data_IF_731713135989
#
_entry.id   IF_731713135989
#
_cell.length_a   1.000
_cell.length_b   1.000
_cell.length_c   1.000
_cell.angle_alpha   90.00
_cell.angle_beta   90.00
_cell.angle_gamma   90.00
#
_symmetry.space_group_name_H-M   'P 1'
#
loop_
_entity.id
_entity.type
_entity.pdbx_description
1 polymer ?
#
# COMPACT_ATOMS: atom_id res chain seq x y z
N UNK A 1 -5.27 -7.89 -13.40
CA UNK A 1 -4.15 -6.53 -13.21
C UNK A 1 -4.48 -5.96 -11.76
N UNK A 2 -3.49 -5.67 -10.54
CA UNK A 2 -4.04 -4.79 -9.92
C UNK A 2 -4.28 -3.38 -10.36
N UNK A 3 -5.68 -3.11 -9.90
CA UNK A 3 -5.95 -1.61 -10.59
C UNK A 3 -5.24 -0.40 -9.50
N UNK A 4 -5.04 0.66 -9.93
CA UNK A 4 -4.37 2.03 -9.17
C UNK A 4 -5.23 2.08 -8.21
N UNK A 5 -6.33 1.55 -8.25
CA UNK A 5 -7.25 2.32 -6.85
C UNK A 5 -6.48 0.95 -5.65
N UNK A 6 -6.62 -0.23 -5.97
CA UNK A 6 -5.95 -1.36 -4.90
C UNK A 6 -4.56 -0.67 -4.64
N UNK A 7 -3.91 0.08 -5.42
CA UNK A 7 -2.48 0.99 -5.03
C UNK A 7 -2.68 1.49 -4.04
N UNK A 8 -4.16 2.58 -4.22
CA UNK A 8 -4.23 3.61 -3.11
C UNK A 8 -4.80 2.92 -1.97
N UNK A 9 -5.75 1.93 -1.58
CA UNK A 9 -6.08 0.99 -0.95
C UNK A 9 -4.73 0.39 0.41
N UNK A 10 -4.04 -0.20 -0.72
CA UNK A 10 -2.51 -1.14 0.00
C UNK A 10 -1.40 0.46 0.53
N UNK A 11 -1.55 1.60 -0.19
CA UNK A 11 -0.84 2.81 0.12
C UNK A 11 -1.61 3.60 1.53
N UNK A 12 -2.59 3.52 1.64
CA UNK A 12 -3.76 3.94 3.59
C UNK A 12 -3.43 3.12 4.28
N UNK A 13 -3.11 2.06 4.11
CA UNK A 13 -2.76 1.30 5.13
C UNK A 13 -1.29 1.31 6.26
N UNK A 14 -0.57 2.20 5.74
CA UNK A 14 0.46 3.11 6.02
C UNK A 14 0.09 4.11 6.79
N UNK A 15 -0.90 4.64 6.81
CA UNK A 15 -1.79 5.75 7.36
C UNK A 15 -2.43 5.29 8.39
N UNK A 16 -3.14 3.98 8.43
CA UNK A 16 -3.85 3.73 9.56
C UNK A 16 -3.30 2.88 10.92
N UNK A 17 -3.68 3.16 11.95
CA UNK A 17 -3.57 2.40 12.80
C UNK A 17 -4.42 1.22 13.19
N UNK A 18 -3.69 0.21 12.22
CA UNK A 18 -4.46 -1.42 12.39
C UNK A 18 -3.90 -1.85 13.92
N UNK A 19 -4.97 -2.02 14.52
CA UNK A 19 -4.97 -2.60 15.36
C UNK A 19 -5.94 -4.35 15.24
N UNK A 20 -4.98 -5.09 16.25
CA UNK A 20 -5.79 -6.34 16.64
C UNK A 20 -6.50 -6.19 17.49
N UNK A 21 -8.04 -6.54 17.39
CA UNK A 21 -9.56 -6.55 18.45
C UNK A 21 -8.93 -7.61 19.39
N UNK A 22 -9.22 -7.28 20.66
CA UNK A 22 -8.71 -7.91 22.06
C UNK A 22 -9.04 -9.42 21.83
N UNK A 23 -10.24 -9.64 21.21
CA UNK A 23 -10.39 -11.73 21.16
C UNK A 23 -9.72 -12.26 20.02
N UNK A 24 -8.98 -11.41 19.47
CA UNK A 24 -8.04 -11.62 18.07
C UNK A 24 -7.29 -12.88 18.78
N UNK A 25 -7.61 -13.91 18.09
CA UNK A 25 -6.51 -15.43 18.71
C UNK A 25 -6.79 -15.77 20.21
N UNK A 26 -8.28 -15.41 20.62
CA UNK A 26 -8.14 -15.69 21.77
C UNK A 26 -7.90 -17.13 22.47
N UNK A 27 -7.15 -18.05 21.45
CA UNK A 27 -6.89 -19.48 22.01
C UNK A 27 -5.69 -19.46 21.81
N UNK A 28 -4.64 -18.29 21.55
CA UNK A 28 -3.15 -18.78 21.37
C UNK A 28 -2.78 -17.88 22.77
N UNK A 29 -1.61 -18.32 23.26
CA UNK A 29 -0.43 -17.52 24.25
C UNK A 29 -0.28 -15.82 23.76
N UNK A 30 -0.62 -15.48 24.80
CA UNK A 30 -0.43 -13.81 24.56
C UNK A 30 1.11 -12.98 23.48
N UNK A 31 2.38 -14.29 24.03
CA UNK A 31 3.53 -13.94 23.11
C UNK A 31 2.97 -14.51 21.86
N UNK A 32 2.67 -15.32 21.76
CA UNK A 32 2.89 -15.82 20.29
C UNK A 32 1.20 -14.86 19.47
N UNK A 33 0.13 -14.34 19.60
CA UNK A 33 -0.27 -12.90 19.53
C UNK A 33 0.16 -11.93 18.95
N UNK A 34 1.54 -11.28 20.00
CA UNK A 34 2.49 -10.05 19.73
C UNK A 34 2.72 -10.61 18.43
N UNK A 35 3.73 -11.63 18.44
CA UNK A 35 4.37 -12.44 17.61
C UNK A 35 4.30 -11.95 16.15
N UNK A 36 2.56 -12.94 16.21
CA UNK A 36 1.79 -12.88 14.78
C UNK A 36 1.69 -11.67 13.70
N UNK A 37 0.83 -10.08 15.49
CA UNK A 37 0.65 -9.22 14.96
C UNK A 37 1.97 -7.79 14.70
N UNK A 38 2.48 -8.56 14.49
CA UNK A 38 4.01 -7.97 14.49
C UNK A 38 4.68 -8.28 12.89
N UNK A 39 4.27 -9.42 12.53
CA UNK A 39 4.56 -10.11 11.37
C UNK A 39 3.90 -9.95 10.74
N UNK A 40 2.20 -9.68 10.45
CA UNK A 40 0.93 -8.89 9.97
C UNK A 40 1.81 -7.83 9.51
N UNK A 41 2.43 -6.74 10.46
CA UNK A 41 2.17 -5.52 10.48
C UNK A 41 3.90 -4.97 9.41
N UNK A 42 5.03 -5.81 9.77
CA UNK A 42 5.96 -5.98 9.07
C UNK A 42 5.69 -6.15 7.68
N UNK A 43 4.76 -6.89 7.12
CA UNK A 43 4.06 -7.24 5.45
C UNK A 43 3.19 -6.38 4.74
N UNK A 44 2.25 -5.43 5.76
CA UNK A 44 1.47 -4.65 5.87
C UNK A 44 2.61 -3.05 5.09
N UNK A 45 3.26 -2.96 6.17
CA UNK A 45 4.27 -1.97 5.81
C UNK A 45 5.45 -2.00 4.80
N UNK A 46 5.50 -3.34 4.34
CA UNK A 46 6.62 -3.90 3.07
C UNK A 46 5.16 -3.46 1.70
N UNK A 47 4.30 -4.05 2.00
CA UNK A 47 3.55 -3.57 1.06
C UNK A 47 3.06 -2.87 0.51
N UNK A 48 2.45 -1.79 1.63
CA UNK A 48 2.17 -0.52 1.54
C UNK A 48 3.31 0.32 1.14
N UNK A 49 4.47 0.44 1.21
CA UNK A 49 5.81 0.44 0.67
C UNK A 49 5.70 0.09 -0.79
N UNK A 50 5.14 -0.58 -1.33
CA UNK A 50 5.26 -0.86 -3.11
C UNK A 50 4.07 -0.45 -3.60
N UNK A 51 2.86 -0.42 -2.77
CA UNK A 51 1.72 -0.04 -3.61
C UNK A 51 2.57 1.71 -3.87
N UNK A 52 2.79 2.35 -2.80
CA UNK A 52 3.33 3.53 -2.77
C UNK A 52 4.22 3.84 -4.23
N UNK A 53 5.39 3.19 -4.32
CA UNK A 53 6.24 3.42 -5.18
C UNK A 53 5.36 2.82 -6.25
N UNK A 54 4.66 2.06 -6.65
CA UNK A 54 3.72 1.69 -7.77
C UNK A 54 2.78 3.12 -8.34
N UNK A 55 2.34 3.36 -6.99
CA UNK A 55 1.56 4.88 -7.61
C UNK A 55 2.26 5.74 -8.11
N UNK A 56 3.76 6.11 -7.42
CA UNK A 56 4.24 7.04 -8.14
C UNK A 56 4.87 7.19 -9.25
N UNK A 57 5.18 5.91 -9.75
CA UNK A 57 6.07 5.30 -10.94
C UNK A 57 4.26 5.37 -11.95
N UNK A 58 3.38 5.14 -11.53
CA UNK A 58 2.46 4.98 -12.66
C UNK A 58 2.02 6.76 -12.70
N UNK A 59 1.69 7.23 -11.43
CA UNK A 59 1.27 8.67 -11.83
C UNK A 59 3.21 9.46 -12.75
N UNK A 60 4.02 9.02 -12.33
CA UNK A 60 5.27 9.98 -13.62
C UNK A 60 5.12 9.44 -15.09
N UNK A 61 4.43 8.46 -15.02
CA UNK A 61 4.40 7.83 -16.32
C UNK A 61 2.87 8.91 -17.13
N UNK A 62 1.53 8.77 -16.30
CA UNK A 62 0.83 9.44 -17.05
C UNK A 62 1.35 10.75 -16.91
N UNK A 63 1.84 12.00 -16.39
CA UNK A 63 2.53 12.74 -16.22
C UNK A 63 3.68 13.07 -17.92
N UNK A 64 4.32 11.88 -17.93
CA UNK A 64 5.11 12.27 -19.05
C UNK A 64 4.71 11.93 -20.45
N UNK A 65 3.19 11.03 -20.56
CA UNK A 65 2.22 10.99 -21.41
C UNK A 65 1.61 12.16 -22.19
N UNK A 66 0.85 12.76 -20.83
CA UNK A 66 0.02 13.87 -21.73
C UNK A 66 1.21 14.58 -21.58
N UNK A 67 2.42 15.24 -20.81
CA UNK A 67 3.06 16.33 -21.47
C UNK A 67 3.72 15.58 -23.00
N UNK A 68 3.79 14.79 -23.45
CA UNK A 68 4.52 14.34 -24.67
C UNK A 68 3.62 14.50 -25.83
N UNK A 69 2.08 14.33 -25.25
CA UNK A 69 0.78 14.94 -26.50
C UNK A 69 0.89 16.21 -26.51
N UNK A 70 0.59 16.77 -25.15
CA UNK A 70 0.39 18.65 -24.95
C UNK A 70 1.83 18.75 -26.17
N UNK A 71 2.82 18.63 -25.91
CA UNK A 71 4.19 19.23 -26.62
C UNK A 71 3.82 18.65 -28.39
N UNK A 72 3.49 17.46 -28.22
CA UNK A 72 3.31 17.17 -30.09
C UNK A 72 2.29 17.77 -30.79
N UNK A 73 1.07 18.22 -30.00
CA UNK A 73 0.16 19.00 -30.11
C UNK A 73 0.84 20.65 -30.33
N UNK A 74 1.31 20.84 -29.87
CA UNK A 74 2.00 22.39 -29.98
C UNK A 74 3.16 22.52 -30.83
N UNK A 75 3.23 21.71 -31.72
CA UNK A 75 4.51 21.69 -32.14
C UNK A 75 3.83 21.22 -33.71
#
# INVERSE_FOLDING_TARGET
AVFPLFWAAGAMILLSPLSAPADWEAGKPAQEREELIASMRRTEVKWGRRCVLALVVFSLVVVALVLAVLLALRT
#
